data_IF_241798868571
#
_entry.id   IF_241798868571
#
_cell.length_a   1.000
_cell.length_b   1.000
_cell.length_c   1.000
_cell.angle_alpha   90.00
_cell.angle_beta   90.00
_cell.angle_gamma   90.00
#
_symmetry.space_group_name_H-M   'P 1'
#
loop_
_entity.id
_entity.type
_entity.pdbx_description
1 polymer ?
#
# COMPACT_ATOMS: atom_id res chain seq x y z
N UNK A 1 -44.04 -40.37 -55.06
CA UNK A 1 -44.72 -39.05 -53.85
C UNK A 1 -45.60 -39.77 -52.76
N UNK A 2 -45.11 -40.04 -51.48
CA UNK A 2 -44.32 -39.47 -50.97
C UNK A 2 -43.87 -40.10 -49.71
N UNK A 3 -42.42 -39.98 -49.32
CA UNK A 3 -41.19 -39.64 -47.69
C UNK A 3 -41.47 -40.59 -46.84
N UNK A 4 -40.42 -41.53 -46.53
CA UNK A 4 -40.19 -41.97 -45.48
C UNK A 4 -39.97 -40.77 -44.44
N UNK A 5 -40.11 -41.22 -42.60
CA UNK A 5 -39.49 -40.17 -42.01
C UNK A 5 -38.28 -40.89 -41.86
N UNK A 6 -37.21 -40.55 -41.55
CA UNK A 6 -35.99 -40.96 -40.49
C UNK A 6 -36.02 -39.45 -38.85
N UNK A 7 -36.17 -40.72 -38.17
CA UNK A 7 -35.62 -39.73 -37.12
C UNK A 7 -34.20 -39.74 -36.72
N UNK A 8 -33.86 -38.35 -36.83
CA UNK A 8 -32.08 -38.60 -36.65
C UNK A 8 -32.21 -37.63 -35.13
N UNK A 9 -31.79 -38.74 -33.65
CA UNK A 9 -31.49 -38.29 -33.09
C UNK A 9 -29.88 -37.71 -32.88
N UNK A 10 -30.60 -36.50 -32.23
CA UNK A 10 -28.83 -35.56 -32.81
C UNK A 10 -28.73 -36.16 -31.08
N UNK A 11 -27.77 -36.25 -30.76
CA UNK A 11 -26.44 -36.31 -29.67
C UNK A 11 -25.99 -35.09 -29.13
N UNK A 12 -26.69 -34.44 -28.38
CA UNK A 12 -25.79 -32.83 -27.65
C UNK A 12 -24.99 -33.55 -26.73
N UNK A 13 -23.75 -33.47 -27.56
CA UNK A 13 -22.81 -33.42 -26.70
C UNK A 13 -22.76 -32.19 -25.80
N UNK A 14 -22.91 -32.15 -24.25
CA UNK A 14 -22.58 -31.29 -23.44
C UNK A 14 -21.18 -31.26 -23.12
N UNK A 15 -20.85 -30.46 -23.62
CA UNK A 15 -19.40 -29.87 -23.34
C UNK A 15 -19.55 -29.50 -21.96
N UNK A 16 -18.78 -30.31 -20.43
CA UNK A 16 -18.91 -30.10 -19.38
C UNK A 16 -17.70 -29.51 -18.88
N UNK A 17 -17.72 -28.23 -19.39
CA UNK A 17 -16.52 -27.30 -19.08
C UNK A 17 -15.86 -27.60 -17.46
N UNK A 18 -14.69 -28.52 -17.32
CA UNK A 18 -13.65 -28.71 -16.67
C UNK A 18 -13.97 -27.10 -15.62
N UNK A 19 -14.38 -27.15 -14.70
CA UNK A 19 -14.19 -26.19 -13.63
C UNK A 19 -13.30 -26.96 -13.19
N UNK A 20 -12.11 -25.84 -13.09
CA UNK A 20 -10.86 -26.52 -12.53
C UNK A 20 -11.42 -26.22 -10.81
N UNK A 21 -10.39 -27.34 -10.04
CA UNK A 21 -11.56 -27.03 -8.89
C UNK A 21 -10.09 -26.42 -8.16
N UNK A 22 -11.40 -25.36 -7.36
CA UNK A 22 -10.38 -24.23 -6.88
C UNK A 22 -10.69 -24.66 -5.30
N UNK A 23 -9.39 -24.22 -4.54
CA UNK A 23 -8.92 -24.12 -2.96
C UNK A 23 -8.77 -22.88 -2.80
N UNK A 24 -9.56 -22.33 -1.46
CA UNK A 24 -9.62 -21.66 -0.82
C UNK A 24 -9.01 -22.13 1.14
N UNK A 25 -8.22 -21.35 0.96
CA UNK A 25 -7.75 -21.00 2.76
C UNK A 25 -7.26 -19.76 3.49
N UNK A 26 -8.07 -19.57 4.51
CA UNK A 26 -8.86 -18.62 5.35
C UNK A 26 -7.70 -18.35 6.23
N UNK A 27 -6.96 -17.23 7.07
CA UNK A 27 -6.23 -17.63 7.55
C UNK A 27 -6.12 -16.05 9.02
N UNK A 28 -6.62 -16.02 9.92
CA UNK A 28 -6.41 -14.96 10.64
C UNK A 28 -5.10 -14.92 11.26
N UNK A 29 -4.66 -14.03 10.84
CA UNK A 29 -2.86 -13.65 11.00
C UNK A 29 -2.94 -13.31 12.15
N UNK A 30 -3.64 -12.24 12.94
CA UNK A 30 -3.89 -12.04 14.14
C UNK A 30 -5.23 -11.10 14.49
N UNK A 31 -5.46 -11.07 15.55
CA UNK A 31 -6.68 -10.68 15.81
C UNK A 31 -6.64 -9.81 17.63
N UNK A 32 -5.80 -10.20 17.42
CA UNK A 32 -5.22 -9.48 19.22
C UNK A 32 -6.06 -9.95 20.21
N UNK A 33 -6.62 -11.07 20.33
CA UNK A 33 -7.32 -11.87 21.22
C UNK A 33 -6.36 -12.37 22.65
N UNK A 34 -5.32 -12.66 22.09
CA UNK A 34 -3.96 -12.52 23.51
C UNK A 34 -3.40 -11.23 23.97
N UNK A 35 -4.37 -10.33 23.89
CA UNK A 35 -3.65 -8.74 24.19
C UNK A 35 -2.58 -8.15 23.65
N UNK A 36 -2.30 -9.18 22.82
CA UNK A 36 -0.46 -8.42 22.13
C UNK A 36 0.45 -9.13 22.23
N UNK A 37 0.27 -10.60 23.13
CA UNK A 37 0.95 -11.36 24.03
C UNK A 37 2.02 -11.52 22.63
N UNK A 38 2.01 -12.39 21.44
CA UNK A 38 2.15 -12.53 20.42
C UNK A 38 2.68 -11.64 19.01
N UNK A 39 2.10 -10.88 19.60
CA UNK A 39 2.88 -9.28 18.15
C UNK A 39 4.42 -9.53 18.02
N UNK A 40 4.71 -9.35 18.17
CA UNK A 40 6.25 -9.27 18.07
C UNK A 40 7.13 -10.72 17.49
N UNK A 41 6.16 -11.49 17.72
CA UNK A 41 6.81 -13.13 16.85
C UNK A 41 6.20 -13.03 15.59
N UNK A 42 4.85 -12.02 15.28
CA UNK A 42 3.81 -11.58 14.12
C UNK A 42 4.59 -10.86 13.62
N UNK A 43 5.05 -9.80 14.11
CA UNK A 43 5.23 -8.18 13.30
C UNK A 43 6.47 -8.08 13.50
N UNK A 44 7.50 -7.58 12.87
CA UNK A 44 8.69 -7.04 12.74
C UNK A 44 8.33 -5.34 12.54
N UNK A 45 9.12 -4.71 13.18
CA UNK A 45 9.37 -3.10 12.74
C UNK A 45 10.43 -3.01 12.02
N UNK A 46 10.85 -2.87 10.58
CA UNK A 46 12.05 -2.73 10.44
C UNK A 46 12.85 -2.00 10.72
N UNK A 47 12.54 -0.34 10.46
CA UNK A 47 12.55 0.72 10.72
C UNK A 47 12.72 1.68 12.34
N UNK A 48 12.32 0.41 13.03
CA UNK A 48 12.44 0.55 14.38
C UNK A 48 13.40 -0.07 15.19
N UNK A 49 14.95 0.31 15.04
CA UNK A 49 15.86 -0.39 15.62
C UNK A 49 17.27 0.30 14.59
N UNK A 50 17.51 0.45 13.65
CA UNK A 50 18.94 0.32 12.91
C UNK A 50 19.57 1.71 13.10
N UNK A 51 18.84 2.77 13.98
CA UNK A 51 19.55 3.71 14.69
C UNK A 51 19.35 3.75 15.95
N UNK A 52 20.26 3.76 16.43
CA UNK A 52 20.56 3.39 18.25
C UNK A 52 19.49 4.32 19.13
N UNK A 53 18.54 4.99 18.26
CA UNK A 53 16.86 5.57 18.99
C UNK A 53 15.73 4.50 19.27
N UNK A 54 16.24 3.92 20.41
CA UNK A 54 15.16 2.93 20.92
C UNK A 54 13.95 4.36 21.47
N UNK A 55 12.51 3.74 21.56
CA UNK A 55 11.60 4.41 22.49
C UNK A 55 11.72 5.58 23.38
N UNK A 56 13.04 5.51 24.15
CA UNK A 56 13.58 6.25 24.83
C UNK A 56 13.81 7.55 24.21
N UNK A 57 14.96 7.40 23.55
CA UNK A 57 15.23 8.98 22.40
C UNK A 57 14.10 10.00 21.97
N UNK A 58 13.32 9.24 21.37
CA UNK A 58 12.08 9.39 20.47
C UNK A 58 10.67 10.51 21.26
N UNK A 59 11.08 10.19 22.83
CA UNK A 59 9.68 10.49 23.82
C UNK A 59 8.79 9.60 23.87
N UNK A 60 8.69 8.33 23.36
CA UNK A 60 7.64 7.69 22.84
C UNK A 60 6.89 7.98 22.60
N UNK A 61 6.95 8.77 21.15
CA UNK A 61 6.08 9.14 19.78
C UNK A 61 4.99 8.11 19.76
N UNK A 62 5.57 6.31 18.90
CA UNK A 62 4.49 5.37 18.82
C UNK A 62 4.10 5.00 20.22
N UNK A 63 2.95 4.66 20.14
CA UNK A 63 2.21 3.88 21.37
C UNK A 63 1.51 2.99 21.01
N UNK A 64 1.41 1.76 21.23
CA UNK A 64 1.03 0.50 21.07
C UNK A 64 0.14 -0.04 22.54
N UNK A 65 -1.36 -0.06 21.90
CA UNK A 65 -2.32 -0.71 23.29
C UNK A 65 -2.97 -1.62 22.36
N UNK A 66 -3.03 -2.60 23.15
CA UNK A 66 -4.14 -4.18 23.19
C UNK A 66 -5.05 -3.91 23.89
N UNK A 67 -6.29 -3.61 23.29
CA UNK A 67 -7.52 -3.78 24.12
C UNK A 67 -8.82 -3.91 23.28
N UNK A 68 -9.49 -5.16 23.93
CA UNK A 68 -10.78 -5.23 23.15
C UNK A 68 -10.79 -5.70 22.09
N UNK A 69 -9.77 -6.90 21.89
CA UNK A 69 -9.51 -7.51 20.63
C UNK A 69 -9.13 -6.81 19.56
N UNK A 70 -7.90 -5.97 19.88
CA UNK A 70 -7.86 -4.86 18.70
C UNK A 70 -6.20 -4.04 18.91
N UNK A 71 -5.83 -3.72 17.61
CA UNK A 71 -4.45 -3.03 18.25
C UNK A 71 -5.12 -1.52 17.67
N UNK A 72 -4.30 -0.69 18.47
CA UNK A 72 -4.17 0.90 18.61
C UNK A 72 -3.18 1.00 18.52
N UNK A 73 -2.31 1.64 17.22
CA UNK A 73 -1.66 2.18 16.94
C UNK A 73 -1.55 3.86 16.87
N UNK A 74 -0.88 4.43 17.96
CA UNK A 74 -0.89 5.92 18.36
C UNK A 74 0.39 7.19 18.47
N UNK A 75 0.17 8.03 17.36
CA UNK A 75 1.23 9.02 17.14
C UNK A 75 0.18 10.13 16.37
N UNK A 76 -0.65 10.73 18.34
CA UNK A 76 -1.64 11.98 17.41
C UNK A 76 -0.59 13.25 17.48
N UNK A 77 0.29 13.57 17.92
CA UNK A 77 0.87 14.56 17.83
C UNK A 77 2.49 14.62 16.78
N UNK A 78 2.44 15.86 15.98
CA UNK A 78 3.78 15.86 15.34
C UNK A 78 4.89 16.06 16.04
N UNK A 79 6.04 15.64 16.03
CA UNK A 79 7.41 15.38 16.57
C UNK A 79 8.17 16.53 15.07
N UNK A 80 9.43 16.71 16.44
CA UNK A 80 10.33 17.30 15.74
C UNK A 80 11.41 16.39 15.93
N UNK A 81 12.49 15.83 14.93
CA UNK A 81 13.73 15.14 14.70
C UNK A 81 14.28 15.65 13.41
N UNK A 82 16.26 14.87 13.80
CA UNK A 82 16.51 14.45 12.23
C UNK A 82 16.51 13.30 12.00
N UNK A 83 16.52 12.81 10.71
CA UNK A 83 16.84 11.27 10.57
C UNK A 83 17.63 11.65 9.54
N UNK A 84 18.82 10.97 8.92
CA UNK A 84 19.37 10.91 7.69
C UNK A 84 18.88 9.79 6.80
N UNK A 85 18.04 9.24 7.08
CA UNK A 85 17.45 8.11 6.40
C UNK A 85 16.24 7.77 5.27
N UNK A 86 16.30 8.51 4.00
CA UNK A 86 15.56 8.06 2.96
C UNK A 86 14.12 7.91 3.24
N UNK A 87 13.60 6.82 3.99
CA UNK A 87 12.48 6.15 4.52
C UNK A 87 11.74 6.43 5.71
N UNK A 88 11.41 8.16 5.44
CA UNK A 88 10.84 8.84 6.82
C UNK A 88 9.05 8.52 6.85
N UNK A 89 8.78 8.37 5.78
CA UNK A 89 7.09 7.79 5.78
C UNK A 89 7.25 6.06 6.03
N UNK A 90 7.85 5.24 6.17
CA UNK A 90 7.56 4.24 6.73
C UNK A 90 7.77 3.93 8.15
N UNK A 91 8.40 4.80 8.95
CA UNK A 91 9.18 4.15 10.66
C UNK A 91 7.99 3.33 11.58
N UNK A 92 6.79 3.83 11.14
CA UNK A 92 6.25 2.92 12.10
C UNK A 92 4.75 1.54 11.71
N UNK A 93 5.72 1.61 10.52
CA UNK A 93 5.54 0.53 9.80
C UNK A 93 5.66 -0.61 10.18
N UNK A 94 4.81 -1.73 10.58
CA UNK A 94 4.94 -2.53 11.10
C UNK A 94 4.93 -3.82 9.68
N UNK A 95 5.66 -4.72 9.60
CA UNK A 95 5.61 -5.93 8.47
C UNK A 95 5.49 -7.39 8.91
N UNK A 96 4.62 -8.03 8.58
CA UNK A 96 4.43 -9.80 9.35
C UNK A 96 5.84 -10.20 8.68
N UNK A 97 6.22 -11.03 9.59
CA UNK A 97 7.18 -11.78 10.20
C UNK A 97 6.93 -13.13 8.84
N UNK A 98 6.02 -13.54 8.70
CA UNK A 98 5.33 -14.32 7.50
C UNK A 98 5.25 -14.05 5.94
N UNK A 99 5.49 -14.61 5.18
CA UNK A 99 5.18 -14.16 3.57
C UNK A 99 4.78 -15.14 2.99
N UNK A 100 3.58 -14.43 2.61
CA UNK A 100 2.73 -15.85 1.96
C UNK A 100 2.95 -15.71 0.66
N UNK A 101 3.05 -17.07 -0.18
CA UNK A 101 3.14 -17.85 -0.92
C UNK A 101 2.38 -17.03 -2.41
N UNK A 102 2.67 -16.27 -3.61
CA UNK A 102 1.76 -16.13 -4.35
C UNK A 102 1.43 -17.50 -4.92
N UNK A 103 0.47 -17.74 -5.13
CA UNK A 103 0.03 -18.84 -6.36
C UNK A 103 0.33 -18.69 -7.94
N UNK A 104 0.75 -19.70 -8.47
CA UNK A 104 0.87 -19.99 -10.17
C UNK A 104 -0.24 -19.52 -10.71
N UNK A 105 -1.75 -19.30 -10.43
CA UNK A 105 -2.88 -19.47 -10.72
C UNK A 105 -3.76 -19.18 -9.17
N UNK A 106 -4.36 -17.75 -9.17
CA UNK A 106 -5.57 -17.60 -8.23
C UNK A 106 -5.22 -16.28 -7.57
N UNK A 107 -5.53 -16.03 -6.32
CA UNK A 107 -5.31 -14.68 -5.78
C UNK A 107 -4.84 -14.91 -4.24
N UNK A 108 -4.02 -14.09 -3.55
CA UNK A 108 -3.78 -13.86 -2.38
C UNK A 108 -4.53 -12.44 -1.45
N UNK A 109 -5.60 -12.17 -0.98
CA UNK A 109 -5.87 -11.18 -0.34
C UNK A 109 -5.33 -11.25 0.93
N UNK A 110 -5.01 -9.78 1.33
CA UNK A 110 -5.02 -9.45 3.06
C UNK A 110 -6.22 -8.39 2.89
N UNK A 111 -7.00 -8.23 4.50
CA UNK A 111 -7.75 -7.39 4.66
C UNK A 111 -7.53 -7.25 6.47
N UNK A 112 -8.33 -6.16 6.45
CA UNK A 112 -8.01 -5.67 7.91
C UNK A 112 -9.58 -5.20 8.02
N UNK A 113 -9.79 -4.93 9.54
CA UNK A 113 -11.11 -3.82 10.06
C UNK A 113 -10.29 -2.94 10.26
N UNK A 114 -10.53 -1.75 10.12
CA UNK A 114 -9.53 -0.76 10.28
C UNK A 114 -10.79 0.73 10.61
N UNK A 115 -9.97 1.76 11.43
CA UNK A 115 -10.16 2.82 11.62
C UNK A 115 -9.46 3.98 11.52
N UNK A 116 -8.96 5.11 10.91
CA UNK A 116 -8.28 6.10 11.46
C UNK A 116 -8.61 7.29 12.04
N UNK A 117 -7.75 7.82 13.00
CA UNK A 117 -8.21 9.56 13.32
C UNK A 117 -7.34 10.22 13.41
N UNK A 118 -7.84 11.21 12.43
CA UNK A 118 -5.81 12.00 12.16
C UNK A 118 -6.15 13.61 12.40
N UNK A 119 -4.82 14.04 12.92
CA UNK A 119 -5.32 15.20 13.45
C UNK A 119 -3.87 16.29 13.24
N UNK A 120 -4.15 17.39 13.27
CA UNK A 120 -3.42 18.78 12.90
C UNK A 120 -2.83 18.57 11.79
N UNK A 121 -3.43 18.12 10.77
CA UNK A 121 -3.54 17.88 8.91
C UNK A 121 -4.21 19.57 8.53
N UNK A 122 -3.28 19.52 7.77
CA UNK A 122 -3.68 21.31 7.14
C UNK A 122 -4.52 20.79 5.57
N UNK A 123 -5.58 20.63 4.99
CA UNK A 123 -6.10 20.94 3.75
C UNK A 123 -5.55 21.40 2.79
N UNK A 124 -4.30 22.97 2.66
CA UNK A 124 -4.23 22.95 1.87
C UNK A 124 -2.53 23.74 1.81
N UNK A 125 -2.21 22.28 2.59
CA UNK A 125 -0.54 22.25 2.75
C UNK A 125 0.28 22.12 1.67
N UNK A 126 1.47 23.13 1.11
CA UNK A 126 1.81 23.19 -0.02
C UNK A 126 3.35 22.58 0.25
N UNK A 127 4.20 21.74 -0.54
CA UNK A 127 5.16 21.69 -0.04
C UNK A 127 6.17 21.88 -1.14
N UNK A 128 7.30 22.55 -1.30
CA UNK A 128 8.72 22.51 -2.51
C UNK A 128 9.18 21.25 -2.20
N UNK A 129 9.61 20.51 -3.31
CA UNK A 129 10.32 20.05 -3.24
C UNK A 129 10.93 19.70 -5.14
N UNK A 130 12.26 19.15 -5.29
CA UNK A 130 12.84 18.71 -6.58
C UNK A 130 12.14 17.70 -7.21
N UNK A 131 12.32 18.29 -8.91
CA UNK A 131 11.62 16.54 -9.36
C UNK A 131 13.02 16.36 -10.05
N UNK A 132 13.39 14.37 -9.90
CA UNK A 132 14.59 14.18 -10.00
C UNK A 132 14.94 14.52 -11.49
N UNK A 133 14.00 14.59 -12.28
CA UNK A 133 14.04 15.20 -14.03
C UNK A 133 14.25 16.16 -14.27
N UNK A 134 14.64 17.36 -13.17
CA UNK A 134 14.17 18.46 -13.39
C UNK A 134 15.33 19.44 -12.01
N UNK A 135 15.80 20.24 -12.35
CA UNK A 135 16.51 20.32 -11.39
C UNK A 135 16.06 21.89 -10.87
N UNK A 136 14.72 21.96 -11.11
CA UNK A 136 13.59 23.44 -10.53
C UNK A 136 12.83 22.64 -9.71
N UNK A 137 12.98 23.75 -8.68
CA UNK A 137 11.77 23.80 -7.51
C UNK A 137 10.36 23.37 -8.12
N UNK A 138 9.39 22.24 -7.88
CA UNK A 138 8.04 22.57 -7.72
C UNK A 138 7.50 22.50 -6.67
N UNK A 139 6.54 23.49 -6.49
CA UNK A 139 5.42 23.76 -5.73
C UNK A 139 4.43 22.44 -5.64
N UNK A 140 3.66 21.99 -4.37
CA UNK A 140 2.73 21.13 -4.78
C UNK A 140 2.09 21.06 -3.85
N UNK A 141 0.44 20.71 -3.93
CA UNK A 141 -0.27 20.43 -2.94
C UNK A 141 -0.36 19.16 -2.19
N UNK A 142 0.00 19.02 -0.51
CA UNK A 142 -0.70 17.35 -0.14
C UNK A 142 -1.65 17.29 0.28
N UNK A 143 -2.34 16.53 0.33
CA UNK A 143 -3.70 15.63 0.72
C UNK A 143 -3.27 15.29 2.08
N UNK A 144 -4.05 15.37 3.30
CA UNK A 144 -4.27 15.12 4.77
C UNK A 144 -4.13 14.10 4.89
N UNK A 145 -4.40 12.62 3.66
CA UNK A 145 -3.94 11.58 4.23
C UNK A 145 -2.47 11.20 4.25
N UNK A 146 -1.83 12.16 3.11
CA UNK A 146 -0.28 11.67 2.84
C UNK A 146 0.20 12.42 4.34
N UNK A 147 -0.67 13.57 4.61
CA UNK A 147 0.34 14.27 6.06
C UNK A 147 0.03 12.86 7.34
N UNK A 148 -1.33 12.72 7.14
CA UNK A 148 -1.26 11.73 8.48
C UNK A 148 -1.97 10.68 8.05
N UNK A 149 -1.64 9.54 8.41
CA UNK A 149 -3.55 8.51 8.03
C UNK A 149 -3.13 7.18 8.31
N UNK A 150 -3.73 5.97 8.74
CA UNK A 150 -3.85 4.28 9.10
C UNK A 150 -3.27 3.74 7.68
N UNK A 151 -2.69 2.65 7.82
CA UNK A 151 -2.52 1.85 6.51
C UNK A 151 -2.46 0.12 7.04
N UNK A 152 -3.05 -0.11 5.84
CA UNK A 152 -2.80 -1.29 5.50
C UNK A 152 -2.02 -1.75 3.95
N UNK A 153 -1.29 -2.27 4.43
CA UNK A 153 -0.08 -2.76 3.34
C UNK A 153 -0.19 -4.68 2.85
N UNK A 154 0.12 -4.15 1.43
CA UNK A 154 0.49 -5.40 0.83
C UNK A 154 2.11 -5.39 0.52
N UNK A 155 3.14 -6.04 0.84
CA UNK A 155 4.20 -5.43 0.41
C UNK A 155 5.13 -6.72 -0.73
N UNK A 156 5.63 -6.51 -1.24
CA UNK A 156 6.88 -7.17 -1.87
C UNK A 156 8.11 -6.64 -2.22
N UNK A 157 8.39 -5.43 -0.70
CA UNK A 157 9.35 -4.49 -1.16
C UNK A 157 10.72 -5.29 -0.91
N UNK A 158 10.87 -6.53 -0.28
CA UNK A 158 12.44 -7.47 0.04
C UNK A 158 12.28 -8.32 -1.64
N UNK A 159 11.55 -8.20 -2.95
CA UNK A 159 11.74 -8.68 -3.90
C UNK A 159 12.28 -7.44 -5.00
N UNK A 160 10.62 -6.76 -5.29
CA UNK A 160 10.86 -5.64 -6.52
C UNK A 160 10.47 -4.69 -5.84
N UNK A 161 10.77 -4.12 -4.83
CA UNK A 161 10.06 -3.04 -4.55
C UNK A 161 8.41 -2.22 -4.49
N UNK A 162 7.78 -3.31 -4.62
CA UNK A 162 6.23 -3.43 -5.10
C UNK A 162 5.29 -2.86 -3.79
N UNK A 163 4.81 -1.94 -3.23
CA UNK A 163 3.89 -1.41 -2.39
C UNK A 163 2.50 -1.32 -2.90
N UNK A 164 1.54 -1.87 -2.40
CA UNK A 164 0.13 -1.57 -2.11
C UNK A 164 -0.26 -1.41 -0.96
N UNK A 165 -1.09 -0.11 -1.07
CA UNK A 165 -1.70 0.53 0.18
C UNK A 165 -2.90 1.08 0.47
N UNK A 166 -3.85 0.77 1.26
CA UNK A 166 -4.75 1.44 1.71
C UNK A 166 -4.32 2.13 2.53
N UNK A 167 -4.38 3.73 2.26
CA UNK A 167 -4.09 4.62 3.21
C UNK A 167 -5.97 5.28 3.93
N UNK A 168 -5.94 5.23 5.15
CA UNK A 168 -6.95 5.80 5.61
C UNK A 168 -6.77 6.76 6.57
N UNK A 169 -7.33 8.22 6.62
CA UNK A 169 -7.46 9.22 7.31
C UNK A 169 -8.41 9.59 7.71
N UNK A 170 -8.76 10.18 8.66
CA UNK A 170 -10.31 10.81 8.72
C UNK A 170 -11.73 9.21 8.37
N UNK A 171 -12.51 9.95 7.55
CA UNK A 171 -13.71 9.93 6.58
C UNK A 171 -12.76 9.59 5.49
N UNK A 172 -12.20 9.48 5.22
CA UNK A 172 -11.73 9.31 3.62
C UNK A 172 -10.82 7.97 3.85
N UNK A 173 -10.12 7.77 2.27
CA UNK A 173 -9.43 6.67 2.01
C UNK A 173 -8.50 6.59 0.70
N UNK A 174 -7.60 6.27 0.54
CA UNK A 174 -7.20 6.22 -1.05
C UNK A 174 -6.25 5.22 -1.15
N UNK A 175 -6.78 4.60 -2.26
CA UNK A 175 -5.94 3.28 -2.65
C UNK A 175 -4.12 4.30 -3.37
N UNK A 176 -3.47 3.24 -3.15
CA UNK A 176 -1.96 3.95 -3.58
C UNK A 176 -1.23 2.61 -3.93
N UNK A 177 -0.61 2.75 -4.77
CA UNK A 177 0.66 1.95 -5.29
C UNK A 177 2.12 2.17 -5.07
N UNK A 178 3.21 1.90 -4.94
CA UNK A 178 4.61 2.69 -5.17
C UNK A 178 5.32 1.25 -5.47
N UNK A 179 6.32 1.82 -6.34
CA UNK A 179 7.71 0.77 -6.58
C UNK A 179 8.60 1.74 -6.54
N UNK A 180 9.95 1.35 -5.46
CA UNK A 180 10.57 1.93 -4.84
C UNK A 180 12.50 1.01 -5.99
N UNK A 181 13.16 2.08 -6.06
CA UNK A 181 14.28 1.87 -6.62
C UNK A 181 15.25 1.55 -5.77
N UNK A 182 14.76 0.83 -4.81
CA UNK A 182 16.04 0.22 -3.57
C UNK A 182 15.62 -1.06 -2.99
N UNK A 183 14.95 -1.55 -4.08
CA UNK A 183 14.84 -3.31 -3.47
C UNK A 183 15.96 -3.95 -3.75
N UNK A 184 16.18 -5.21 -2.94
CA UNK A 184 16.87 -5.51 -2.67
C UNK A 184 17.37 -6.81 -3.81
N UNK A 185 16.24 -7.44 -4.87
CA UNK A 185 16.41 -8.95 -5.74
C UNK A 185 16.11 -7.92 -7.15
N UNK A 186 15.19 -6.93 -7.53
CA UNK A 186 14.88 -6.59 -8.25
C UNK A 186 14.66 -4.94 -8.15
N UNK A 187 15.23 -4.30 -8.19
CA UNK A 187 15.12 -2.46 -7.82
C UNK A 187 14.84 -2.24 -9.25
N UNK A 188 13.66 -1.65 -9.07
CA UNK A 188 13.68 -0.20 -10.05
C UNK A 188 15.18 0.29 -10.70
N UNK A 189 14.74 1.26 -12.11
CA UNK A 189 15.55 2.45 -12.31
C UNK A 189 15.01 3.77 -12.08
N UNK A 190 15.54 4.68 -12.46
CA UNK A 190 14.44 5.59 -12.27
C UNK A 190 13.28 5.79 -13.23
N UNK A 191 13.30 5.36 -14.46
CA UNK A 191 12.39 5.44 -15.14
C UNK A 191 11.15 3.84 -14.54
N UNK A 192 11.34 3.25 -14.24
CA UNK A 192 10.58 2.45 -13.48
C UNK A 192 10.25 1.96 -12.08
N UNK A 193 10.92 3.08 -11.18
CA UNK A 193 9.94 3.88 -9.59
C UNK A 193 8.67 4.48 -10.20
N UNK A 194 7.94 4.33 -9.23
CA UNK A 194 6.78 5.57 -9.36
C UNK A 194 6.21 5.42 -7.52
N UNK A 195 5.49 6.36 -7.52
CA UNK A 195 4.39 6.21 -6.36
C UNK A 195 3.53 7.17 -6.70
N UNK A 196 2.14 6.40 -6.64
CA UNK A 196 0.87 7.21 -7.15
C UNK A 196 -0.26 6.76 -6.52
N UNK A 197 -0.79 7.66 -5.79
CA UNK A 197 -2.28 7.77 -5.67
C UNK A 197 -3.24 7.87 -6.73
N UNK A 198 -3.82 6.41 -6.29
CA UNK A 198 -4.97 6.45 -7.86
C UNK A 198 -6.23 7.08 -7.76
N UNK A 199 -6.78 6.86 -6.51
CA UNK A 199 -8.25 7.71 -6.30
C UNK A 199 -8.68 7.68 -4.82
N UNK A 200 -8.91 8.51 -4.12
CA UNK A 200 -9.86 8.67 -3.22
C UNK A 200 -11.06 8.64 -3.36
N UNK A 201 -11.27 8.41 -2.09
CA UNK A 201 -12.93 7.81 -1.44
C UNK A 201 -13.61 8.07 -0.38
N UNK A 202 -14.86 8.69 -0.33
CA UNK A 202 -15.63 8.82 1.27
C UNK A 202 -15.75 7.83 1.54
N UNK A 203 -15.44 8.13 3.02
CA UNK A 203 -16.35 6.84 3.78
C UNK A 203 -17.43 7.61 4.54
N UNK A 204 -18.23 6.18 5.18
CA UNK A 204 -19.28 6.46 6.27
C UNK A 204 -18.61 6.67 7.61
N UNK A 205 -19.94 7.14 8.49
CA UNK A 205 -19.00 7.02 9.73
C UNK A 205 -18.86 5.77 10.22
N UNK A 206 -17.11 5.25 11.17
CA UNK A 206 -17.52 3.88 11.22
C UNK A 206 -16.33 3.58 11.02
N UNK A 207 -15.69 2.05 11.54
CA UNK A 207 -15.22 1.03 10.81
C UNK A 207 -15.78 0.34 9.62
N UNK A 208 -13.93 -0.03 8.59
CA UNK A 208 -14.46 -0.40 7.32
C UNK A 208 -13.15 -1.62 7.13
N UNK A 209 -13.99 -2.61 6.66
CA UNK A 209 -13.07 -3.49 5.81
C UNK A 209 -12.27 -3.33 4.52
N UNK A 210 -11.18 -2.82 4.97
CA UNK A 210 -10.34 -2.92 3.61
C UNK A 210 -9.45 -3.70 3.12
N UNK A 211 -9.53 -4.52 2.20
CA UNK A 211 -8.95 -5.32 1.35
C UNK A 211 -8.02 -5.00 0.42
N UNK A 212 -6.57 -5.94 0.11
CA UNK A 212 -6.03 -5.38 -1.09
C UNK A 212 -6.05 -6.94 -1.55
N UNK A 213 -6.41 -7.41 -2.82
CA UNK A 213 -6.17 -8.49 -3.28
C UNK A 213 -5.14 -8.47 -4.68
N UNK A 214 -4.29 -9.22 -4.93
CA UNK A 214 -3.34 -9.44 -5.53
C UNK A 214 -3.89 -10.78 -6.59
N UNK A 215 -3.91 -11.03 -8.00
CA UNK A 215 -4.04 -11.90 -8.74
C UNK A 215 -3.22 -12.04 -9.98
N UNK A 216 -2.92 -13.52 -9.74
CA UNK A 216 -2.21 -14.39 -10.79
C UNK A 216 -2.63 -15.21 -11.38
N UNK A 217 -2.46 -14.45 -13.09
CA UNK A 217 -2.44 -15.70 -14.26
C UNK A 217 -1.52 -16.02 -15.16
N UNK A 218 -0.59 -17.17 -14.36
CA UNK A 218 0.92 -17.36 -15.65
C UNK A 218 0.29 -17.34 -16.59
N UNK A 219 -1.02 -18.28 -16.96
CA UNK A 219 -1.16 -18.71 -18.15
C UNK A 219 -1.89 -17.87 -18.74
N UNK A 220 -2.16 -16.45 -18.57
CA UNK A 220 -2.96 -15.02 -19.20
C UNK A 220 -1.74 -14.18 -19.20
N UNK A 221 -0.95 -14.67 -18.71
CA UNK A 221 0.11 -13.58 -18.74
C UNK A 221 -0.01 -12.55 -18.25
N UNK A 222 -0.82 -12.15 -16.90
CA UNK A 222 -1.14 -10.89 -16.46
C UNK A 222 -0.96 -11.19 -14.52
N UNK A 223 -1.02 -9.92 -13.90
CA UNK A 223 -1.43 -9.44 -12.51
C UNK A 223 -1.88 -8.45 -12.57
N UNK A 224 -2.77 -8.51 -11.65
CA UNK A 224 -3.64 -7.43 -11.28
C UNK A 224 -3.43 -7.40 -9.39
N UNK A 225 -4.07 -6.21 -9.09
CA UNK A 225 -4.62 -5.88 -7.88
C UNK A 225 -5.67 -5.11 -7.73
N UNK A 226 -6.46 -5.43 -6.81
CA UNK A 226 -7.93 -4.67 -6.70
C UNK A 226 -7.53 -4.32 -4.87
N UNK A 227 -8.12 -2.98 -4.78
CA UNK A 227 -8.72 -2.43 -3.58
C UNK A 227 -10.06 -2.82 -3.54
N UNK A 228 -10.45 -3.35 -2.06
CA UNK A 228 -11.24 -3.43 -1.90
C UNK A 228 -12.39 -2.57 -0.63
N UNK A 229 -13.07 -2.01 -0.37
CA UNK A 229 -13.70 -1.29 0.81
C UNK A 229 -15.27 -2.08 1.28
N UNK A 230 -15.23 -3.52 2.58
CA UNK A 230 -16.37 -4.10 2.86
C UNK A 230 -17.00 -5.01 1.62
N UNK A 231 -15.80 -5.50 0.88
CA UNK A 231 -15.83 -7.07 0.45
C UNK A 231 -16.21 -6.32 -1.10
N UNK A 232 -16.67 -4.54 -1.70
CA UNK A 232 -16.58 -4.10 -3.06
C UNK A 232 -15.03 -3.74 -3.67
N UNK A 233 -15.17 -4.18 -4.88
CA UNK A 233 -13.92 -3.71 -5.23
C UNK A 233 -14.36 -1.91 -5.79
N UNK A 234 -13.69 -1.20 -5.04
CA UNK A 234 -13.31 -0.13 -5.39
C UNK A 234 -12.40 0.63 -6.63
N UNK A 235 -11.15 -0.11 -7.33
CA UNK A 235 -10.16 0.45 -7.87
C UNK A 235 -9.18 -1.29 -8.15
N UNK A 236 -8.78 -1.44 -9.62
CA UNK A 236 -7.98 -1.99 -9.80
C UNK A 236 -6.92 -1.58 -10.88
N UNK A 237 -5.84 -2.18 -10.71
CA UNK A 237 -4.28 -2.17 -11.06
C UNK A 237 -4.05 -3.22 -12.03
N UNK A 238 -4.01 -2.90 -12.94
CA UNK A 238 -3.45 -4.39 -14.10
C UNK A 238 -2.17 -4.10 -14.19
N UNK A 239 -1.77 -5.03 -14.94
CA UNK A 239 -0.64 -5.29 -15.64
C UNK A 239 1.11 -4.68 -14.61
N UNK A 240 0.75 -5.28 -13.41
CA UNK A 240 1.69 -4.89 -12.11
C UNK A 240 3.14 -4.59 -12.36
N UNK A 241 3.79 -3.64 -11.80
CA UNK A 241 4.63 -2.44 -12.25
C UNK A 241 4.92 -1.71 -13.39
N UNK A 242 4.32 -1.56 -13.95
CA UNK A 242 3.79 -0.24 -15.08
C UNK A 242 2.90 0.50 -14.49
N UNK A 243 3.58 1.90 -14.38
CA UNK A 243 3.05 2.51 -13.21
C UNK A 243 1.11 3.20 -14.42
N UNK A 244 0.54 3.21 -13.13
CA UNK A 244 -1.02 3.49 -13.61
C UNK A 244 -1.58 4.43 -14.45
N UNK A 245 -0.50 5.90 -15.15
CA UNK A 245 -0.35 7.15 -15.22
C UNK A 245 0.08 6.57 -16.75
N UNK A 246 0.34 5.28 -16.91
CA UNK A 246 1.16 4.53 -18.31
C UNK A 246 0.35 3.71 -18.88
N UNK A 247 -0.54 2.75 -18.30
CA UNK A 247 -1.56 1.91 -18.67
C UNK A 247 -3.11 2.98 -19.54
N UNK A 248 -2.76 2.44 -20.48
CA UNK A 248 -3.91 3.04 -21.60
C UNK A 248 -5.54 3.13 -20.94
N UNK A 249 -5.90 4.23 -20.88
CA UNK A 249 -7.18 4.15 -20.21
C UNK A 249 -7.48 4.09 -18.44
N UNK A 250 -6.37 4.32 -17.97
CA UNK A 250 -6.84 3.80 -16.64
C UNK A 250 -7.16 5.16 -16.06
N UNK A 251 -6.31 6.71 -16.26
CA UNK A 251 -6.96 7.49 -16.20
C UNK A 251 -7.46 8.24 -16.87
N UNK A 252 -9.22 8.20 -17.21
CA UNK A 252 -9.99 9.14 -18.09
C UNK A 252 -8.91 10.52 -18.36
N UNK A 253 -9.09 11.30 -17.38
CA UNK A 253 -8.20 12.62 -17.43
C UNK A 253 -7.01 12.61 -16.66
N UNK A 254 -6.09 13.02 -17.74
CA UNK A 254 -4.61 13.20 -17.29
C UNK A 254 -4.43 13.95 -15.85
N UNK A 255 -5.13 15.05 -15.88
CA UNK A 255 -5.09 16.29 -14.69
C UNK A 255 -5.84 15.42 -13.37
N UNK A 256 -5.79 13.83 -12.97
CA UNK A 256 -6.41 13.03 -11.95
C UNK A 256 -4.94 12.69 -11.32
N UNK A 257 -4.02 13.01 -11.93
CA UNK A 257 -2.48 11.83 -11.53
C UNK A 257 -2.15 13.27 -10.79
N UNK A 258 -2.04 12.83 -9.48
CA UNK A 258 -1.81 13.70 -8.23
C UNK A 258 0.29 13.82 -8.36
N UNK A 259 0.64 12.40 -8.59
CA UNK A 259 2.49 12.28 -8.65
C UNK A 259 2.40 11.48 -10.50
N UNK A 260 2.82 12.31 -11.67
CA UNK A 260 3.24 11.53 -12.41
C UNK A 260 4.47 10.77 -12.48
N UNK A 261 4.56 9.70 -13.24
CA UNK A 261 5.35 8.44 -12.80
C UNK A 261 6.57 9.20 -14.04
N UNK A 262 7.90 8.99 -13.96
CA UNK A 262 8.64 9.53 -15.07
C UNK A 262 9.03 8.27 -16.43
N UNK A 263 9.19 7.39 -16.01
CA UNK A 263 8.95 6.65 -17.00
C UNK A 263 8.10 5.35 -17.36
N UNK A 264 8.30 4.43 -18.19
CA UNK A 264 7.28 3.52 -18.32
C UNK A 264 7.16 2.20 -17.41
N UNK A 265 7.78 2.08 -16.39
CA UNK A 265 7.70 1.04 -15.47
C UNK A 265 8.15 -0.10 -16.42
N UNK A 266 7.83 -1.48 -15.98
CA UNK A 266 8.21 -2.81 -15.80
C UNK A 266 7.33 -3.73 -15.84
N UNK A 267 6.99 -4.68 -16.48
CA UNK A 267 6.21 -5.97 -15.50
C UNK A 267 7.18 -6.77 -15.22
N UNK A 268 5.79 -7.01 -13.90
CA UNK A 268 6.65 -7.82 -12.81
C UNK A 268 5.75 -8.97 -12.68
N UNK A 269 5.49 -9.48 -13.78
CA UNK A 269 4.55 -10.63 -13.29
C UNK A 269 5.29 -12.14 -12.96
N UNK A 270 6.65 -12.51 -13.23
CA UNK A 270 7.39 -13.44 -12.85
C UNK A 270 8.62 -12.47 -11.89
N UNK A 271 8.21 -11.86 -11.31
CA UNK A 271 9.73 -11.26 -10.60
C UNK A 271 9.38 -11.43 -8.70
N UNK A 272 7.91 -11.45 -9.11
CA UNK A 272 7.63 -11.31 -7.40
C UNK A 272 6.83 -13.26 -6.76
N UNK A 273 7.17 -13.37 -5.62
CA UNK A 273 7.17 -14.94 -5.36
C UNK A 273 6.21 -14.82 -3.95
N UNK A 274 6.20 -14.05 -3.53
CA UNK A 274 5.79 -14.11 -1.90
C UNK A 274 5.43 -12.13 -1.77
N UNK A 275 4.05 -12.13 -0.50
CA UNK A 275 3.77 -10.78 -0.21
C UNK A 275 3.64 -10.83 0.93
N UNK A 276 3.55 -9.98 1.59
CA UNK A 276 3.74 -9.49 3.56
C UNK A 276 2.69 -8.35 3.67
N UNK A 277 2.35 -8.83 4.47
CA UNK A 277 1.31 -8.34 4.77
C UNK A 277 1.79 -6.73 5.80
N UNK A 278 1.46 -5.32 5.74
CA UNK A 278 1.63 -4.60 6.92
C UNK A 278 0.60 -3.74 7.52
N UNK A 279 1.02 -3.49 8.33
CA UNK A 279 0.00 -2.09 8.82
C UNK A 279 0.88 -0.91 9.78
N UNK A 280 0.44 0.02 9.95
CA UNK A 280 1.30 1.24 10.61
C UNK A 280 0.19 2.69 10.61
N UNK A 281 0.76 3.72 10.61
CA UNK A 281 0.72 4.89 10.39
C UNK A 281 1.84 5.30 9.56
N UNK A 282 0.56 6.23 8.93
CA UNK A 282 2.13 6.86 7.43
C UNK A 282 2.24 9.02 7.70
N UNK A 283 2.99 9.24 7.50
CA UNK A 283 3.01 10.45 7.16
C UNK A 283 4.20 10.70 4.93
N UNK A 284 3.70 11.16 4.57
CA UNK A 284 4.09 10.55 2.99
C UNK A 284 4.13 12.21 1.99
N UNK A 285 5.16 12.81 2.89
CA UNK A 285 5.45 14.06 2.28
C UNK A 285 6.63 14.44 0.96
N UNK A 286 7.86 12.93 1.07
CA UNK A 286 8.51 12.64 -0.07
C UNK A 286 7.51 11.91 -0.96
N UNK A 287 7.65 11.94 -1.94
CA UNK A 287 7.45 10.96 -2.62
C UNK A 287 7.82 11.01 -4.32
N UNK A 288 8.44 9.68 -4.67
CA UNK A 288 8.68 9.77 -6.09
C UNK A 288 7.96 10.04 -7.12
N UNK A 289 8.22 11.23 -7.85
CA UNK A 289 9.72 11.56 -8.09
C UNK A 289 10.16 12.95 -7.47
N UNK A 290 9.69 13.37 -6.63
CA UNK A 290 9.93 14.48 -5.79
C UNK A 290 10.77 13.81 -4.59
N UNK A 291 12.26 14.79 -5.07
CA UNK A 291 13.42 14.49 -3.77
C UNK A 291 13.49 15.99 -3.63
N UNK A 292 13.55 16.40 -1.60
CA UNK A 292 13.81 17.39 -1.58
C UNK A 292 15.53 17.71 -1.56
N UNK A 293 16.27 18.16 -2.72
CA UNK A 293 17.33 17.98 -2.55
C UNK A 293 18.09 19.14 -2.04
N UNK A 294 17.89 19.85 -2.33
CA UNK A 294 18.34 21.52 -1.78
C UNK A 294 18.86 21.36 -0.30
N UNK A 295 18.41 20.34 0.39
CA UNK A 295 19.03 20.23 1.95
C UNK A 295 20.19 18.83 1.68
N UNK A 296 21.24 19.98 1.79
CA UNK A 296 22.56 19.17 2.23
C UNK A 296 22.78 18.23 3.28
N UNK A 297 21.73 18.27 4.40
CA UNK A 297 21.47 17.78 5.53
C UNK A 297 19.88 16.66 5.36
N UNK A 298 19.82 16.44 4.30
CA UNK A 298 18.58 15.41 3.98
C UNK A 298 17.34 15.67 4.65
N UNK A 299 17.00 16.94 5.05
CA UNK A 299 15.85 17.37 5.67
C UNK A 299 14.55 17.32 4.91
N UNK A 300 13.32 16.51 5.41
CA UNK A 300 12.51 16.59 4.18
C UNK A 300 11.26 17.49 5.71
N UNK A 301 11.19 18.60 5.83
CA UNK A 301 10.69 19.77 6.40
C UNK A 301 9.44 20.02 5.84
N UNK A 302 8.04 19.58 6.28
CA UNK A 302 7.11 20.65 6.18
C UNK A 302 7.16 22.06 6.84
N UNK A 303 7.59 23.12 5.59
CA UNK A 303 8.11 24.04 5.65
C UNK A 303 6.56 24.69 6.93
N UNK A 304 6.46 24.86 7.98
CA UNK A 304 5.70 25.99 8.29
C UNK A 304 5.97 27.20 8.35
N UNK A 305 7.21 27.94 7.39
CA UNK A 305 7.55 29.15 7.39
C UNK A 305 6.36 29.47 6.79
N UNK A 306 5.26 29.89 6.62
CA UNK A 306 4.31 30.47 5.88
C UNK A 306 3.08 29.89 6.67
N UNK A 307 2.74 29.13 7.77
CA UNK A 307 1.97 29.47 8.59
C UNK A 307 2.61 30.20 9.74
N UNK A 308 1.86 31.74 9.78
CA UNK A 308 1.83 32.61 10.57
C UNK A 308 1.35 32.25 12.22
N UNK A 309 2.59 31.33 12.72
CA UNK A 309 2.37 31.67 14.45
C UNK A 309 3.18 32.83 14.59
N UNK A 310 2.64 33.33 14.79
CA UNK A 310 3.01 35.25 15.01
C UNK A 310 3.46 35.05 16.87
N UNK A 311 4.70 35.05 16.72
CA UNK A 311 5.14 34.95 18.30
C UNK A 311 5.92 33.19 18.51
N UNK A 312 7.24 33.34 17.39
CA UNK A 312 7.99 33.63 18.73
C UNK A 312 9.63 33.79 17.70
N UNK A 313 10.24 34.81 18.24
CA UNK A 313 11.70 35.09 17.34
C UNK A 313 12.13 34.15 18.48
N UNK A 314 13.41 33.60 17.98
CA UNK A 314 14.44 32.35 18.21
C UNK A 314 13.69 30.77 17.64
N UNK A 315 13.48 30.47 16.25
CA UNK A 315 13.41 29.12 16.39
C UNK A 315 14.23 28.24 15.84
N UNK A 316 14.98 27.69 16.38
CA UNK A 316 16.94 27.28 15.95
C UNK A 316 16.39 26.25 15.18
N UNK A 317 15.21 25.99 14.49
CA UNK A 317 14.97 24.58 13.72
C UNK A 317 14.77 24.80 12.05
N UNK A 318 15.56 25.63 11.74
CA UNK A 318 15.78 25.34 9.85
C UNK A 318 16.16 24.24 9.27
N UNK A 319 16.43 23.38 10.36
CA UNK A 319 16.79 21.85 10.27
C UNK A 319 16.41 20.63 10.66
N UNK A 320 15.60 21.12 11.04
CA UNK A 320 14.67 19.62 11.78
C UNK A 320 13.48 19.17 10.25
N UNK A 321 13.24 17.95 10.53
CA UNK A 321 11.96 17.39 10.09
C UNK A 321 10.75 17.01 10.99
N UNK A 322 9.88 17.67 10.42
CA UNK A 322 8.58 17.80 11.20
C UNK A 322 8.11 16.22 10.70
N UNK A 323 8.00 15.51 11.90
CA UNK A 323 7.65 13.81 11.71
C UNK A 323 6.76 13.58 12.75
N UNK A 324 5.69 12.73 12.83
CA UNK A 324 4.92 12.23 14.46
C UNK A 324 3.49 12.16 13.12
N UNK A 325 2.90 11.27 13.33
CA UNK A 325 2.09 10.52 12.64
C UNK A 325 0.88 11.21 12.69
N UNK A 326 0.39 12.33 13.40
CA UNK A 326 -0.79 13.08 13.54
C UNK A 326 -1.95 12.00 13.40
N UNK A 327 -1.68 11.08 14.22
CA UNK A 327 -3.15 9.85 13.51
C UNK A 327 -3.18 8.90 15.02
N UNK A 328 -4.04 8.32 14.95
CA UNK A 328 -4.20 6.83 15.67
C UNK A 328 -4.83 5.78 14.74
N UNK A 329 -4.38 5.14 14.08
CA UNK A 329 -4.99 3.59 13.60
C UNK A 329 -5.31 2.28 15.21
N UNK A 330 -6.83 2.15 14.33
CA UNK A 330 -7.25 1.30 15.06
C UNK A 330 -7.68 -0.28 13.58
N UNK A 331 -7.14 -1.22 14.29
CA UNK A 331 -7.10 -2.73 13.40
C UNK A 331 -7.50 -3.67 14.34
N UNK A 332 -8.59 -4.62 14.07
CA UNK A 332 -9.45 -5.35 14.76
C UNK A 332 -8.74 -6.73 14.77
N UNK A 333 -8.22 -6.77 12.78
CA UNK A 333 -8.19 -8.50 12.59
C UNK A 333 -7.34 -7.83 11.54
N UNK A 334 -6.40 -9.18 10.75
CA UNK A 334 -5.36 -8.97 9.78
C UNK A 334 -5.75 -10.85 9.47
N UNK A 335 -6.22 -10.78 8.05
CA UNK A 335 -7.30 -12.21 7.67
C UNK A 335 -6.12 -11.99 6.40
N UNK A 336 -5.57 -13.44 5.89
CA UNK A 336 -5.48 -13.66 4.49
C UNK A 336 -6.59 -14.62 3.99
N UNK A 337 -7.14 -14.31 2.81
CA UNK A 337 -7.33 -15.12 1.74
C UNK A 337 -6.67 -16.00 0.74
N UNK A 338 -6.18 -17.20 0.38
CA UNK A 338 -6.00 -17.16 -0.52
C UNK A 338 -6.75 -18.11 -1.24
N UNK A 339 -6.61 -17.93 -2.85
CA UNK A 339 -7.32 -18.72 -3.98
C UNK A 339 -6.27 -19.33 -4.71
N UNK A 340 -6.20 -20.89 -5.05
CA UNK A 340 -5.59 -21.34 -6.23
C UNK A 340 -6.48 -22.21 -7.20
N UNK A 341 -6.07 -21.88 -8.20
CA UNK A 341 -6.94 -23.17 -8.97
C UNK A 341 -5.88 -24.16 -9.25
N UNK A 342 -6.42 -25.63 -9.12
CA UNK A 342 -5.98 -26.15 -9.79
C UNK A 342 -5.15 -26.81 -11.22
N UNK A 343 -3.98 -26.77 -11.69
CA UNK A 343 -3.82 -27.38 -12.52
C UNK A 343 -4.62 -28.81 -13.47
N UNK A 344 -5.41 -28.58 -14.14
CA UNK A 344 -6.69 -29.77 -14.61
C UNK A 344 -5.16 -30.68 -15.17
N UNK A 345 -4.81 -31.98 -14.74
CA UNK A 345 -4.01 -32.96 -15.37
C UNK A 345 -4.61 -32.54 -16.83
N UNK A 346 -4.16 -32.40 -18.35
CA UNK A 346 -4.79 -33.01 -19.08
C UNK A 346 -4.96 -34.28 -19.38
N UNK A 347 -5.73 -35.12 -20.07
CA UNK A 347 -6.14 -36.19 -20.04
C UNK A 347 -5.03 -36.85 -20.93
N UNK A 348 -4.23 -37.43 -20.70
CA UNK A 348 -3.30 -38.34 -21.51
C UNK A 348 -4.09 -38.78 -22.19
N UNK A 349 -3.83 -38.85 -23.67
CA UNK A 349 -4.14 -39.76 -24.47
C UNK A 349 -3.71 -40.80 -24.14
N UNK A 350 -4.54 -42.22 -23.90
CA UNK A 350 -3.60 -43.47 -24.73
C UNK A 350 -3.95 -43.79 -26.04
#
# INVERSE_FOLDING_TARGET
MLFWKLSVCLFSIVLVQNLSAQKITEITYDDFSDKGISYFDKWSLPYYGTAGETFVSEGGALKLGFLNNRLKVSAPEFHWSSDYLLHDHVKYLALSTTKFRLPKEGSVMFSSIMKANVFQTYPSLKIVARKISKDQPIEYKINEGRQASAVLRMSNAHQTGMVFDWVVYGDQAFALTERTHDAPLYPANIQGAYCQVIKTFQLSSGVHNFAIRYFRSLQAQYDQVEYLIDGKVMTTIKNIGIPPDKQKGYFKNKTRVIDPSQGVGENLINKMTTMMIGHGLFSRVDVFPYQQQDLTNNSVTIPLTGLIFKDKASNPYTSSRLWGQGAIGFFYNFNVTMVTHSETKKPVKM
#
